data_IF_415995315055
#
_entry.id   IF_415995315055
#
_cell.length_a   1.000
_cell.length_b   1.000
_cell.length_c   1.000
_cell.angle_alpha   90.00
_cell.angle_beta   90.00
_cell.angle_gamma   90.00
#
_symmetry.space_group_name_H-M   'P 1'
#
loop_
_entity.id
_entity.type
_entity.pdbx_description
1 polymer ?
#
# COMPACT_ATOMS: atom_id res chain seq x y z
N UNK A 1 14.34 -1.73 18.20
CA UNK A 1 14.30 -2.37 16.82
C UNK A 1 13.09 -1.94 16.53
N UNK A 2 12.55 -0.67 15.20
CA UNK A 2 11.16 -0.89 14.74
C UNK A 2 11.01 -2.36 13.81
N UNK A 3 9.59 -2.92 13.88
CA UNK A 3 9.40 -4.11 12.98
C UNK A 3 9.12 -3.43 11.81
N UNK A 4 9.50 -4.00 11.05
CA UNK A 4 9.58 -3.75 9.40
C UNK A 4 7.80 -4.06 9.09
N UNK A 5 6.95 -2.67 8.85
CA UNK A 5 6.03 -3.01 7.96
C UNK A 5 5.81 -3.54 6.41
N UNK A 6 5.05 -4.73 6.44
CA UNK A 6 4.98 -5.18 5.02
C UNK A 6 3.97 -5.22 4.73
N UNK A 7 2.57 -4.80 5.21
CA UNK A 7 1.25 -5.11 4.55
C UNK A 7 0.60 -3.75 4.96
N UNK A 8 -0.03 -2.38 3.86
CA UNK A 8 -0.47 -1.76 4.02
C UNK A 8 -2.15 -1.78 4.10
N UNK A 9 -2.65 -0.74 4.36
CA UNK A 9 -4.51 -1.54 4.19
C UNK A 9 -4.49 -0.04 3.55
N UNK A 10 -5.62 -0.05 2.70
CA UNK A 10 -6.53 0.98 2.28
C UNK A 10 -7.84 1.00 2.06
N UNK A 11 -8.78 1.23 2.50
CA UNK A 11 -10.35 1.38 2.16
C UNK A 11 -11.09 2.18 3.37
N UNK A 12 -12.24 2.91 3.10
CA UNK A 12 -13.54 3.52 3.77
C UNK A 12 -12.43 4.56 4.06
N UNK A 13 -12.21 5.44 3.17
CA UNK A 13 -11.63 7.24 3.25
C UNK A 13 -10.33 7.09 3.90
N UNK A 14 -9.62 5.76 4.23
CA UNK A 14 -8.78 5.74 4.76
C UNK A 14 -7.47 5.03 3.96
N UNK A 15 -6.12 5.22 4.13
CA UNK A 15 -5.09 4.24 3.70
C UNK A 15 -3.77 4.61 4.50
N UNK A 16 -3.22 3.10 4.59
CA UNK A 16 -2.01 3.46 5.27
C UNK A 16 -0.80 3.65 4.58
N UNK A 17 -0.86 3.86 3.48
CA UNK A 17 -0.11 4.45 2.14
C UNK A 17 -0.37 5.50 1.74
N UNK A 18 -0.06 5.77 0.50
CA UNK A 18 -0.12 7.07 -0.73
C UNK A 18 0.79 7.16 -1.91
N UNK A 19 0.08 8.27 -2.88
CA UNK A 19 0.80 8.13 -4.12
C UNK A 19 2.15 7.98 -4.72
N UNK A 20 2.73 8.59 -3.22
CA UNK A 20 4.10 9.35 -3.38
C UNK A 20 5.20 7.59 -3.04
N UNK A 21 4.51 6.55 -2.44
CA UNK A 21 5.01 5.57 -2.16
C UNK A 21 4.88 4.08 -3.05
N UNK A 22 5.46 4.71 -4.41
CA UNK A 22 5.42 3.75 -5.84
C UNK A 22 6.69 2.96 -5.66
N UNK A 23 7.31 3.32 -5.16
CA UNK A 23 8.79 2.10 -5.17
C UNK A 23 8.68 1.13 -3.84
N UNK A 24 7.60 1.27 -2.95
CA UNK A 24 7.47 0.24 -1.72
C UNK A 24 6.01 -0.55 -2.34
N UNK A 25 5.04 0.45 -2.75
CA UNK A 25 3.86 -0.10 -3.09
C UNK A 25 3.50 -0.48 -4.26
N UNK A 26 4.08 -0.32 -5.33
CA UNK A 26 3.70 -0.39 -6.58
C UNK A 26 3.18 1.01 -6.96
N UNK A 27 2.89 0.84 -8.35
CA UNK A 27 2.30 1.76 -8.85
C UNK A 27 0.86 1.82 -8.83
N UNK A 28 0.23 0.66 -8.87
CA UNK A 28 -1.09 0.02 -8.43
C UNK A 28 -1.18 0.13 -7.12
N UNK A 29 -0.84 -0.16 -6.25
CA UNK A 29 -0.69 0.10 -4.69
C UNK A 29 -1.05 0.69 -4.36
N UNK A 30 0.38 2.05 -4.84
CA UNK A 30 0.04 3.62 -4.63
C UNK A 30 -1.20 4.25 -4.72
N UNK A 31 -1.83 4.32 -5.80
CA UNK A 31 -3.11 4.76 -6.82
C UNK A 31 -3.83 4.15 -5.80
N UNK A 32 -4.14 2.94 -5.75
CA UNK A 32 -5.46 2.86 -5.10
C UNK A 32 -5.30 3.20 -3.51
N UNK A 33 -4.40 2.90 -2.65
CA UNK A 33 -4.11 4.17 -1.64
C UNK A 33 -4.58 5.38 -1.53
N UNK A 34 -3.99 6.51 -2.72
CA UNK A 34 -4.53 7.61 -3.26
C UNK A 34 -5.44 7.78 -2.99
N UNK A 35 -6.34 6.76 -3.90
CA UNK A 35 -7.95 6.91 -4.32
C UNK A 35 -8.68 6.69 -3.07
N UNK A 36 -8.45 6.02 -1.87
CA UNK A 36 -8.98 5.75 -0.75
C UNK A 36 -9.06 6.62 0.07
N UNK A 37 -7.90 7.90 -0.19
CA UNK A 37 -7.70 8.71 0.60
C UNK A 37 -8.60 9.87 -0.06
N UNK A 38 -8.85 9.85 -0.97
CA UNK A 38 -9.64 10.79 -1.76
C UNK A 38 -11.19 10.52 -1.74
N UNK A 39 -11.60 9.55 -0.97
CA UNK A 39 -12.58 9.14 -0.44
C UNK A 39 -13.06 8.65 -1.82
N UNK A 40 -12.99 8.38 -2.98
CA UNK A 40 -13.16 7.73 -3.95
C UNK A 40 -13.41 6.00 -3.73
N UNK A 41 -14.58 5.84 -4.02
CA UNK A 41 -15.52 4.48 -3.35
C UNK A 41 -14.51 3.30 -4.57
N UNK A 42 -13.66 3.03 -3.57
CA UNK A 42 -12.53 1.48 -3.48
C UNK A 42 -12.67 0.27 -3.15
N UNK A 43 -12.60 -0.49 -3.15
CA UNK A 43 -12.85 -1.71 -2.31
C UNK A 43 -11.72 -2.08 -1.49
N UNK A 44 -12.20 -2.10 -0.38
CA UNK A 44 -11.20 -1.80 0.86
C UNK A 44 -10.16 -3.31 0.45
N UNK A 45 -9.16 -3.25 0.74
CA UNK A 45 -8.16 -3.89 0.71
C UNK A 45 -6.57 -3.81 1.46
N UNK A 46 -5.56 -4.69 0.83
CA UNK A 46 -4.42 -4.20 0.89
C UNK A 46 -3.22 -4.60 0.10
N UNK A 47 -2.32 -3.89 0.19
CA UNK A 47 -0.73 -3.88 -0.87
C UNK A 47 0.07 -4.35 0.35
N UNK A 48 0.98 -5.85 -0.24
CA UNK A 48 2.10 -6.05 -0.10
C UNK A 48 3.65 -5.44 -0.33
N UNK A 49 4.10 -5.21 0.29
CA UNK A 49 4.90 -4.31 -0.61
C UNK A 49 6.12 -5.14 -0.90
N UNK A 50 7.18 -4.32 -1.89
CA UNK A 50 7.55 -4.78 -2.98
C UNK A 50 8.80 -5.59 -1.70
N UNK A 51 9.22 -5.00 -1.16
CA UNK A 51 10.43 -5.68 -0.01
C UNK A 51 10.32 -7.12 0.37
N UNK A 52 9.00 -7.11 0.41
CA UNK A 52 8.67 -8.90 0.94
C UNK A 52 8.43 -9.58 -0.56
N UNK A 53 8.57 -8.90 -1.83
CA UNK A 53 8.91 -9.74 -2.79
C UNK A 53 10.21 -9.99 -2.94
N UNK A 54 11.14 -9.09 -2.80
CA UNK A 54 12.49 -9.37 -2.98
C UNK A 54 13.31 -10.90 -1.72
N UNK A 55 12.31 -10.42 -0.31
CA UNK A 55 12.71 -11.39 0.93
C UNK A 55 12.50 -12.75 0.18
N UNK A 56 10.95 -12.60 -0.36
CA UNK A 56 10.49 -14.55 -0.85
C UNK A 56 11.65 -14.83 -2.00
N UNK A 57 12.07 -14.28 -2.88
CA UNK A 57 13.65 -14.71 -3.63
C UNK A 57 14.65 -15.34 -3.02
N UNK A 58 14.88 -14.69 -1.58
CA UNK A 58 16.26 -14.92 -0.91
C UNK A 58 15.98 -15.99 -0.25
#
# INVERSE_FOLDING_TARGET
MVKKKYVYFFGDGKAEGNGKMKELLGGKGANLAEMSLLKIPVPAGFTITTEVCTAYYK
#
